data_IF_114142227851
#
_entry.id   IF_114142227851
#
_cell.length_a   1.000
_cell.length_b   1.000
_cell.length_c   1.000
_cell.angle_alpha   90.00
_cell.angle_beta   90.00
_cell.angle_gamma   90.00
#
_symmetry.space_group_name_H-M   'P 1'
#
loop_
_entity.id
_entity.type
_entity.pdbx_description
1 polymer ?
#
# COMPACT_ATOMS: atom_id res chain seq x y z
N UNK A 1 -4.69 15.04 -25.15
CA UNK A 1 -5.80 14.41 -25.34
C UNK A 1 -5.20 13.01 -25.83
N UNK A 2 -4.84 13.12 -27.51
CA UNK A 2 -4.77 12.14 -27.86
C UNK A 2 -3.87 11.18 -27.26
N UNK A 3 -2.52 11.47 -26.75
CA UNK A 3 -1.61 10.75 -25.81
C UNK A 3 -2.09 10.03 -24.88
N UNK A 4 -3.21 10.74 -23.63
CA UNK A 4 -4.17 9.79 -23.04
C UNK A 4 -4.92 8.63 -23.45
N UNK A 5 -5.58 9.64 -24.62
CA UNK A 5 -6.91 8.40 -25.49
C UNK A 5 -5.93 7.22 -25.79
N UNK A 6 -4.57 6.98 -26.41
CA UNK A 6 -4.00 6.12 -26.94
C UNK A 6 -2.99 4.97 -25.57
N UNK A 7 -2.97 5.57 -24.85
CA UNK A 7 -2.85 5.25 -23.28
C UNK A 7 -3.87 4.25 -22.88
N UNK A 8 -4.92 5.18 -22.46
CA UNK A 8 -6.28 4.19 -22.52
C UNK A 8 -6.69 3.05 -23.31
N UNK A 9 -6.72 3.28 -24.82
CA UNK A 9 -7.26 2.01 -25.45
C UNK A 9 -5.89 1.29 -25.77
N UNK A 10 -4.56 1.22 -25.53
CA UNK A 10 -3.71 0.38 -25.16
C UNK A 10 -3.73 -0.24 -23.78
N UNK A 11 -3.79 0.32 -22.60
CA UNK A 11 -4.98 -0.21 -21.40
C UNK A 11 -6.28 -1.49 -21.68
N UNK A 12 -6.93 -0.13 -22.19
CA UNK A 12 -8.49 -1.38 -22.44
C UNK A 12 -7.94 -2.81 -23.64
N UNK A 13 -7.04 -2.60 -24.66
CA UNK A 13 -7.03 -3.54 -24.77
C UNK A 13 -6.45 -4.82 -24.46
N UNK A 14 -5.34 -4.32 -23.66
CA UNK A 14 -4.32 -6.00 -22.98
C UNK A 14 -5.51 -6.02 -21.77
N UNK A 15 -6.45 -5.69 -21.22
CA UNK A 15 -7.82 -6.09 -20.40
C UNK A 15 -8.81 -6.92 -21.02
N UNK A 16 -8.64 -6.83 -22.38
CA UNK A 16 -9.59 -7.16 -23.11
C UNK A 16 -9.26 -8.79 -23.59
N UNK A 17 -7.29 -8.72 -23.98
CA UNK A 17 -6.60 -9.96 -24.51
C UNK A 17 -6.90 -11.28 -23.61
N UNK A 18 -7.05 -11.09 -22.12
CA UNK A 18 -6.70 -12.08 -21.44
C UNK A 18 -7.82 -12.84 -21.40
N UNK A 19 -8.91 -12.86 -21.44
CA UNK A 19 -10.10 -13.90 -21.72
C UNK A 19 -9.74 -14.49 -23.00
N UNK A 20 -9.17 -14.13 -23.98
CA UNK A 20 -8.80 -14.91 -25.42
C UNK A 20 -8.00 -16.13 -25.47
N UNK A 21 -6.84 -16.27 -24.61
CA UNK A 21 -5.76 -17.27 -24.46
C UNK A 21 -6.42 -18.03 -23.29
N UNK A 22 -7.30 -18.29 -22.21
CA UNK A 22 -7.77 -18.88 -21.24
C UNK A 22 -9.17 -20.44 -21.95
N UNK A 23 -8.81 -20.55 -23.37
CA UNK A 23 -9.41 -21.90 -23.90
C UNK A 23 -8.42 -22.36 -24.47
N UNK A 24 -7.12 -22.46 -24.22
CA UNK A 24 -6.13 -22.48 -25.16
C UNK A 24 -5.47 -23.96 -24.09
N UNK A 25 -6.25 -24.32 -22.91
CA UNK A 25 -5.58 -25.40 -22.29
C UNK A 25 -3.79 -25.01 -21.36
N UNK A 26 -3.64 -23.61 -21.52
CA UNK A 26 -2.23 -23.15 -20.52
C UNK A 26 -2.97 -23.01 -19.09
N UNK A 27 -2.36 -22.72 -18.48
CA UNK A 27 -2.66 -22.62 -16.79
C UNK A 27 -2.97 -21.45 -16.89
N UNK A 28 -3.78 -21.11 -16.21
CA UNK A 28 -3.96 -19.47 -15.85
C UNK A 28 -2.70 -18.76 -15.28
N UNK A 29 -2.18 -18.06 -15.82
CA UNK A 29 -1.34 -17.22 -15.32
C UNK A 29 -1.49 -16.55 -13.75
N UNK A 30 -0.44 -17.43 -12.55
CA UNK A 30 -0.22 -17.43 -11.45
C UNK A 30 -0.23 -15.14 -11.48
N UNK A 31 -0.95 -14.55 -10.95
CA UNK A 31 -0.93 -12.90 -10.85
C UNK A 31 -0.84 -12.81 -9.39
N UNK A 32 -0.58 -13.79 -8.35
CA UNK A 32 -0.76 -13.73 -7.24
C UNK A 32 0.14 -12.86 -6.19
N UNK A 33 1.63 -13.12 -7.06
CA UNK A 33 2.90 -12.38 -6.61
C UNK A 33 3.13 -11.21 -7.07
N UNK A 34 2.44 -10.57 -8.17
CA UNK A 34 2.26 -9.19 -8.50
C UNK A 34 1.66 -8.46 -7.61
N UNK A 35 -0.18 -9.29 -7.51
CA UNK A 35 -0.95 -8.52 -6.42
C UNK A 35 -0.44 -8.55 -5.03
N UNK A 36 0.60 -9.24 -4.64
CA UNK A 36 1.09 -9.45 -3.30
C UNK A 36 1.68 -8.17 -2.93
N UNK A 37 2.61 -8.06 -4.39
CA UNK A 37 3.70 -6.95 -3.95
C UNK A 37 3.31 -5.77 -4.06
N UNK A 38 2.29 -5.27 -5.13
CA UNK A 38 1.71 -4.23 -4.99
C UNK A 38 0.50 -3.78 -3.78
N UNK A 39 0.40 -4.88 -3.45
CA UNK A 39 -0.65 -4.53 -2.05
C UNK A 39 0.65 -3.96 -1.13
N UNK A 40 1.63 -4.39 -0.60
CA UNK A 40 2.77 -4.03 0.45
C UNK A 40 3.17 -3.02 -0.31
N UNK A 41 3.83 -2.55 -1.24
CA UNK A 41 4.06 -1.30 -1.19
C UNK A 41 3.24 0.04 -1.26
N UNK A 42 2.09 -0.27 -1.92
CA UNK A 42 0.94 0.89 -1.34
C UNK A 42 0.35 0.65 0.21
N UNK A 43 0.31 -0.30 1.12
CA UNK A 43 0.00 0.00 2.50
C UNK A 43 1.59 0.20 2.80
N UNK A 44 2.61 0.27 2.98
CA UNK A 44 3.64 0.47 3.12
C UNK A 44 4.04 2.46 2.74
N UNK A 45 3.86 2.54 1.38
CA UNK A 45 3.31 3.63 1.32
C UNK A 45 2.86 4.93 1.70
N UNK A 46 1.21 4.42 1.59
CA UNK A 46 0.59 5.17 2.31
C UNK A 46 0.79 5.72 3.55
N UNK A 47 1.42 4.39 4.59
CA UNK A 47 1.30 4.40 5.94
C UNK A 47 2.61 5.41 6.36
N UNK A 48 3.84 4.99 5.54
CA UNK A 48 4.69 6.36 5.74
C UNK A 48 5.03 7.81 5.38
N UNK A 49 3.83 7.80 4.67
CA UNK A 49 3.66 9.24 4.50
C UNK A 49 2.45 9.57 5.48
N UNK A 50 1.98 8.86 6.27
CA UNK A 50 0.65 9.13 7.42
C UNK A 50 1.83 9.36 8.69
N UNK A 51 2.87 8.48 8.80
CA UNK A 51 3.13 8.57 9.61
C UNK A 51 4.47 9.37 9.71
N UNK A 52 4.96 10.04 8.57
CA UNK A 52 6.04 11.25 8.39
C UNK A 52 5.07 12.91 8.64
N UNK A 53 3.58 12.94 8.44
CA UNK A 53 2.99 14.02 8.35
C UNK A 53 3.15 14.03 9.98
N UNK A 54 2.57 13.12 11.17
CA UNK A 54 2.46 12.96 12.06
C UNK A 54 3.37 13.21 12.94
N UNK A 55 4.45 12.73 12.78
CA UNK A 55 5.91 13.31 13.29
C UNK A 55 6.18 14.98 12.93
N UNK A 56 5.97 14.94 11.98
CA UNK A 56 6.54 16.41 11.68
C UNK A 56 5.58 17.28 12.33
N UNK A 57 4.66 17.34 12.29
CA UNK A 57 3.55 18.21 13.55
C UNK A 57 3.81 18.05 14.92
N UNK A 58 3.82 16.80 14.97
CA UNK A 58 4.54 16.27 16.48
C UNK A 58 5.67 16.86 16.65
N UNK A 59 7.06 17.48 16.06
CA UNK A 59 7.89 17.98 16.30
C UNK A 59 7.76 19.48 16.21
N UNK A 60 7.06 20.00 15.45
CA UNK A 60 6.96 21.67 15.82
C UNK A 60 5.99 21.73 16.83
N UNK A 61 5.19 21.00 17.31
CA UNK A 61 4.24 21.45 18.07
C UNK A 61 5.42 20.93 19.52
N UNK A 62 5.74 20.44 19.64
CA UNK A 62 7.28 19.98 20.74
C UNK A 62 8.32 21.31 20.68
N UNK A 63 9.14 21.97 19.48
CA UNK A 63 9.30 23.32 19.42
C UNK A 63 8.48 24.19 19.78
N UNK A 64 7.40 24.50 19.97
CA UNK A 64 6.83 25.64 20.22
C UNK A 64 6.32 25.67 21.70
N UNK A 65 6.52 23.88 22.03
CA UNK A 65 5.47 24.05 23.21
C UNK A 65 6.22 22.81 24.04
N UNK A 66 7.67 22.72 24.52
CA UNK A 66 8.74 21.69 25.06
C UNK A 66 7.80 21.18 26.07
N UNK A 67 7.12 22.04 26.96
CA UNK A 67 6.18 21.08 28.15
C UNK A 67 5.21 19.99 28.12
N UNK A 68 4.87 19.76 26.57
CA UNK A 68 3.86 19.40 26.59
C UNK A 68 4.00 17.92 26.17
N UNK A 69 5.94 17.54 26.36
CA UNK A 69 6.02 16.20 25.78
C UNK A 69 5.46 15.27 26.11
N UNK A 70 5.11 14.74 27.18
CA UNK A 70 4.98 13.70 27.52
C UNK A 70 3.53 13.49 27.29
N UNK A 71 2.47 14.07 27.22
CA UNK A 71 1.06 14.05 26.49
C UNK A 71 0.94 13.79 24.85
N UNK A 72 2.05 14.69 24.40
CA UNK A 72 2.26 14.56 22.95
C UNK A 72 2.95 12.81 22.63
N UNK A 73 3.77 12.97 23.15
CA UNK A 73 4.69 11.40 22.68
C UNK A 73 3.71 10.07 23.07
N UNK A 74 2.58 10.24 23.76
CA UNK A 74 1.85 9.85 24.02
C UNK A 74 0.95 9.41 23.34
N UNK A 75 -0.20 10.47 22.43
CA UNK A 75 -1.02 10.36 21.85
C UNK A 75 -0.27 9.83 20.59
N UNK A 76 1.04 10.65 20.10
CA UNK A 76 2.14 10.29 18.98
C UNK A 76 1.86 8.97 18.86
N UNK A 77 2.44 8.06 19.63
CA UNK A 77 2.67 6.81 19.90
C UNK A 77 1.39 6.05 19.50
N UNK A 78 0.66 6.60 19.97
CA UNK A 78 -1.22 5.41 20.04
C UNK A 78 -1.13 5.79 18.41
N UNK A 79 -1.03 7.29 18.24
CA UNK A 79 -1.68 7.62 16.40
C UNK A 79 -1.05 6.62 15.60
N UNK A 80 0.60 6.72 15.60
CA UNK A 80 1.55 5.84 14.75
C UNK A 80 1.12 4.28 14.86
N UNK A 81 0.79 4.47 16.02
CA UNK A 81 0.45 2.63 16.23
C UNK A 81 -1.05 2.41 15.28
N UNK A 82 -1.63 2.96 15.12
CA UNK A 82 -2.75 2.67 14.30
C UNK A 82 -2.94 2.79 12.92
N UNK A 83 -1.86 3.59 12.37
CA UNK A 83 -1.21 4.11 10.87
C UNK A 83 -0.36 2.89 10.63
N UNK A 84 0.24 2.34 11.80
CA UNK A 84 0.91 0.55 11.30
C UNK A 84 0.23 -0.45 11.39
N UNK A 85 -0.94 -0.21 12.16
CA UNK A 85 -1.49 -1.81 12.10
C UNK A 85 -2.28 -1.60 10.63
N UNK A 86 -2.46 -0.85 9.79
CA UNK A 86 -2.96 -1.21 8.70
C UNK A 86 -1.73 -1.79 7.36
N UNK A 87 -0.71 -1.11 7.68
CA UNK A 87 0.33 -2.09 7.10
C UNK A 87 0.57 -3.51 7.88
N UNK A 88 0.68 -3.92 9.09
CA UNK A 88 1.00 -5.15 9.61
C UNK A 88 -0.34 -6.08 8.90
N UNK A 89 -1.79 -5.26 8.93
CA UNK A 89 -2.53 -6.21 8.60
C UNK A 89 -2.45 -6.72 6.99
N UNK A 90 -1.70 -5.72 6.44
CA UNK A 90 -1.10 -6.06 4.86
C UNK A 90 -0.41 -6.77 4.88
N UNK A 91 1.12 -6.83 5.34
CA UNK A 91 2.30 -7.74 5.66
C UNK A 91 1.18 -9.31 5.72
N UNK A 92 0.54 -9.53 7.02
CA UNK A 92 0.03 -10.30 7.32
C UNK A 92 -0.42 -11.22 6.00
N UNK A 93 -1.41 -10.78 5.66
CA UNK A 93 -2.17 -11.19 4.30
C UNK A 93 -1.42 -11.49 3.26
N UNK A 94 0.06 -10.57 3.05
CA UNK A 94 0.89 -10.91 2.14
C UNK A 94 1.62 -12.24 2.88
N UNK A 95 2.05 -12.42 3.66
CA UNK A 95 2.47 -13.24 4.33
C UNK A 95 1.78 -14.99 4.23
N UNK A 96 0.47 -14.85 4.40
CA UNK A 96 -0.50 -16.08 4.19
C UNK A 96 -0.35 -16.38 2.68
N UNK A 97 -0.19 -15.65 1.73
CA UNK A 97 -0.27 -15.79 0.45
C UNK A 97 0.71 -16.39 -0.06
N UNK A 98 1.74 -15.97 0.73
CA UNK A 98 3.33 -16.63 0.10
C UNK A 98 3.54 -17.51 0.68
N UNK A 99 2.95 -18.28 1.70
CA UNK A 99 2.90 -19.62 2.64
C UNK A 99 1.98 -20.38 1.50
N UNK A 100 1.07 -19.61 1.28
CA UNK A 100 0.19 -20.89 0.01
C UNK A 100 0.90 -20.81 -1.12
N UNK A 101 1.57 -20.25 -1.82
CA UNK A 101 1.66 -20.16 -3.15
C UNK A 101 3.38 -21.08 -3.03
N UNK A 102 3.69 -21.91 -1.84
CA UNK A 102 5.06 -22.59 -2.14
C UNK A 102 4.97 -23.90 -1.13
#
# INVERSE_FOLDING_TARGET
MRKLQNVFMALAALCFAMPVFADSGSAPANLAPIGVGLAMGLAAGLCGLGQGRAVGSATEALARNPGTRAGLMTFMIIGLAFIESLTLFTLVMVLIEIKRGS
#
